data_IF_368572114110
#
_entry.id   IF_368572114110
#
_cell.length_a   1.000
_cell.length_b   1.000
_cell.length_c   1.000
_cell.angle_alpha   90.00
_cell.angle_beta   90.00
_cell.angle_gamma   90.00
#
_symmetry.space_group_name_H-M   'P 1'
#
loop_
_entity.id
_entity.type
_entity.pdbx_description
1 polymer ?
#
# COMPACT_ATOMS: atom_id res chain seq x y z
N UNK A 1 5.61 -2.27 -13.92
CA UNK A 1 5.23 -2.44 -12.81
C UNK A 1 6.14 -3.26 -11.91
N UNK A 2 6.31 -2.55 -10.55
CA UNK A 2 7.41 -3.14 -9.78
C UNK A 2 6.66 -4.22 -8.48
N UNK A 3 6.74 -5.49 -8.34
CA UNK A 3 6.16 -5.97 -6.76
C UNK A 3 7.05 -6.29 -6.16
N UNK A 4 7.15 -5.49 -4.38
CA UNK A 4 8.28 -6.36 -4.23
C UNK A 4 7.84 -6.70 -2.17
N UNK A 5 7.98 -7.11 -1.87
CA UNK A 5 7.79 -7.70 -0.45
C UNK A 5 8.42 -6.96 0.53
N UNK A 6 7.70 -6.12 1.90
CA UNK A 6 8.07 -5.52 2.71
C UNK A 6 7.23 -5.80 3.97
N UNK A 7 8.05 -5.61 5.30
CA UNK A 7 7.60 -6.10 5.99
C UNK A 7 6.31 -4.99 7.14
N UNK A 8 5.39 -5.41 7.42
CA UNK A 8 4.32 -4.68 7.75
C UNK A 8 5.12 -4.53 9.68
N UNK A 9 4.41 -4.06 10.60
CA UNK A 9 4.71 -3.42 12.09
C UNK A 9 5.43 -4.55 12.46
N UNK A 10 5.03 -5.85 12.60
CA UNK A 10 5.26 -6.81 12.83
C UNK A 10 6.04 -8.24 12.47
N UNK A 11 6.60 -7.70 11.09
CA UNK A 11 7.40 -8.73 10.14
C UNK A 11 6.54 -9.08 9.43
N UNK A 12 5.15 -9.55 9.65
CA UNK A 12 4.33 -10.16 8.19
C UNK A 12 4.80 -9.50 6.80
N UNK A 13 4.90 -10.47 5.85
CA UNK A 13 5.54 -10.08 4.47
C UNK A 13 4.08 -9.18 4.19
N UNK A 14 4.22 -7.56 3.54
CA UNK A 14 2.96 -6.94 2.65
C UNK A 14 3.50 -6.91 1.06
N UNK A 15 2.59 -6.87 -0.15
CA UNK A 15 3.17 -6.62 -1.07
C UNK A 15 3.40 -5.20 -1.59
N UNK A 16 3.89 -4.91 -1.95
CA UNK A 16 3.96 -3.58 -3.01
C UNK A 16 3.74 -3.61 -3.71
N UNK A 17 3.49 -2.88 -4.70
CA UNK A 17 3.08 -2.48 -6.35
C UNK A 17 3.49 -1.38 -6.34
N UNK A 18 4.68 -0.88 -7.40
CA UNK A 18 4.36 0.82 -7.70
C UNK A 18 4.84 0.25 -9.31
N UNK A 19 4.62 1.92 -9.88
CA UNK A 19 4.69 2.22 -11.26
C UNK A 19 4.81 3.55 -10.89
N UNK A 20 5.69 4.08 -12.04
CA UNK A 20 6.06 5.76 -11.95
C UNK A 20 7.00 6.10 -11.84
N UNK A 21 7.40 7.19 -11.75
CA UNK A 21 8.86 8.14 -11.46
C UNK A 21 7.97 9.24 -10.71
N UNK A 22 8.97 10.26 -9.52
CA UNK A 22 8.55 11.52 -9.02
C UNK A 22 7.98 11.20 -7.71
N UNK A 23 7.51 12.41 -7.56
CA UNK A 23 6.90 12.38 -6.08
C UNK A 23 5.79 11.34 -5.71
N UNK A 24 5.82 10.54 -4.94
CA UNK A 24 5.34 9.52 -4.12
C UNK A 24 3.67 9.75 -3.97
N UNK A 25 3.06 8.60 -4.00
CA UNK A 25 1.53 8.74 -3.64
C UNK A 25 1.10 7.51 -3.29
N UNK A 26 0.87 7.39 -1.96
CA UNK A 26 0.37 5.91 -1.36
C UNK A 26 -0.79 6.24 -1.42
N UNK A 27 -1.15 4.93 -2.05
CA UNK A 27 -2.50 4.33 -2.15
C UNK A 27 -3.49 3.25 -1.12
N UNK A 28 -4.23 3.44 -0.75
CA UNK A 28 -4.40 2.50 0.17
C UNK A 28 -5.96 1.87 -0.48
N UNK A 29 -6.11 0.49 -0.54
CA UNK A 29 -7.48 0.04 -1.16
C UNK A 29 -8.33 -0.33 -0.09
N UNK A 30 -9.92 -0.98 -0.76
CA UNK A 30 -10.84 -1.01 0.38
C UNK A 30 -10.71 -2.43 1.21
N UNK A 31 -11.60 -2.53 2.07
CA UNK A 31 -12.37 -3.68 1.89
C UNK A 31 -12.26 -5.08 1.52
N UNK A 32 -11.92 -6.18 1.29
CA UNK A 32 -12.02 -7.18 0.38
C UNK A 32 -11.48 -6.46 -1.29
N UNK A 33 -10.87 -6.19 -1.20
CA UNK A 33 -9.87 -5.53 -2.52
C UNK A 33 -8.71 -5.52 -2.67
N UNK A 34 -7.93 -5.12 -3.39
CA UNK A 34 -6.34 -5.10 -3.90
C UNK A 34 -6.02 -4.13 -4.46
N UNK A 35 -4.95 -3.23 -4.68
CA UNK A 35 -3.94 -2.63 -5.02
C UNK A 35 -4.19 -3.12 -6.69
N UNK A 36 -4.56 -4.29 -7.22
CA UNK A 36 -5.19 -4.71 -8.59
C UNK A 36 -6.14 -4.03 -8.54
N UNK A 37 -7.32 -4.96 -7.87
CA UNK A 37 -8.86 -4.06 -7.90
C UNK A 37 -9.26 -2.39 -8.11
N UNK A 38 -8.44 -2.05 -6.90
CA UNK A 38 -8.92 -0.60 -6.66
C UNK A 38 -8.05 0.35 -7.70
N UNK A 39 -6.49 -0.10 -8.13
CA UNK A 39 -6.07 1.13 -8.57
C UNK A 39 -5.30 0.62 -9.85
N UNK A 40 -4.74 -0.20 -10.06
CA UNK A 40 -4.19 -0.80 -11.36
C UNK A 40 -5.03 -1.54 -12.38
N UNK A 41 -6.12 -2.36 -12.16
CA UNK A 41 -6.85 -2.98 -13.10
C UNK A 41 -8.47 -1.25 -13.66
N UNK A 42 -7.81 -0.93 -13.01
CA UNK A 42 -9.22 0.16 -13.81
C UNK A 42 -7.58 1.64 -14.54
N UNK A 43 -6.66 1.24 -14.28
CA UNK A 43 -5.83 2.40 -14.66
C UNK A 43 -5.32 3.68 -14.08
N UNK A 44 -5.81 3.97 -12.78
CA UNK A 44 -5.80 4.86 -11.83
C UNK A 44 -3.87 5.05 -11.31
N UNK A 45 -3.39 4.07 -11.60
CA UNK A 45 -1.93 3.79 -11.28
C UNK A 45 -1.41 4.12 -12.48
N UNK A 46 -1.65 4.00 -13.68
CA UNK A 46 -0.95 4.31 -14.93
C UNK A 46 -1.19 6.22 -15.46
N UNK A 47 -2.31 6.65 -14.57
CA UNK A 47 -2.69 7.73 -14.80
C UNK A 47 -1.74 9.05 -14.24
N UNK A 48 -1.36 8.30 -12.73
CA UNK A 48 -0.77 8.93 -12.26
C UNK A 48 0.90 9.02 -12.80
N UNK A 49 1.04 7.75 -13.00
CA UNK A 49 2.88 7.58 -13.45
C UNK A 49 3.08 8.38 -14.83
N UNK A 50 1.49 8.35 -15.67
CA UNK A 50 2.05 9.19 -16.68
C UNK A 50 1.84 10.64 -16.58
N UNK A 51 1.25 11.29 -15.68
CA UNK A 51 1.43 12.43 -14.58
C UNK A 51 2.97 12.90 -14.09
N UNK A 52 3.79 12.07 -14.11
CA UNK A 52 4.89 12.36 -13.31
C UNK A 52 5.22 11.99 -11.72
N UNK A 53 3.87 11.01 -11.36
CA UNK A 53 3.95 10.41 -10.31
C UNK A 53 4.27 9.53 -10.16
N UNK A 54 5.14 8.72 -8.45
CA UNK A 54 4.80 6.95 -8.40
C UNK A 54 4.10 6.82 -7.44
N UNK A 55 3.23 6.17 -8.40
CA UNK A 55 1.92 5.78 -7.52
C UNK A 55 2.85 4.18 -6.63
N UNK A 56 2.51 4.08 -5.38
CA UNK A 56 2.90 3.27 -4.14
C UNK A 56 1.57 2.61 -3.96
N UNK A 57 1.42 1.16 -4.15
CA UNK A 57 0.37 0.24 -3.59
C UNK A 57 0.18 -0.56 -3.22
N UNK A 58 0.06 -0.58 -2.05
CA UNK A 58 0.33 -2.22 -0.69
C UNK A 58 -1.20 -3.00 -1.03
N UNK A 59 -0.85 -4.02 -1.17
CA UNK A 59 -1.83 -5.14 -0.63
C UNK A 59 -2.45 -5.39 0.33
N UNK A 60 -3.05 -4.30 1.66
CA UNK A 60 -3.25 -4.21 3.10
C UNK A 60 -3.18 -5.89 3.30
N UNK A 61 -2.96 -6.26 4.63
CA UNK A 61 -2.76 -7.11 5.71
C UNK A 61 -4.06 -8.20 5.24
N UNK A 62 -4.15 -9.45 5.04
CA UNK A 62 -5.21 -10.41 4.83
C UNK A 62 -5.86 -9.71 3.15
N UNK A 63 -5.10 -9.09 2.47
CA UNK A 63 -5.60 -8.56 1.12
C UNK A 63 -4.54 -9.10 0.27
N UNK A 64 -5.13 -9.79 -1.11
CA UNK A 64 -4.05 -9.42 -2.37
C UNK A 64 -3.37 -10.81 -2.41
N UNK A 65 -2.15 -10.23 -2.23
CA UNK A 65 -0.81 -11.07 -2.33
C UNK A 65 -0.21 -10.67 -0.77
N UNK A 66 -0.28 -10.07 0.10
CA UNK A 66 -0.02 -9.92 1.17
C UNK A 66 -0.10 -11.07 2.37
N UNK A 67 0.56 -11.09 3.35
CA UNK A 67 0.35 -12.37 3.90
C UNK A 67 -0.97 -12.15 5.05
N UNK A 68 -1.86 -13.34 5.09
CA UNK A 68 -2.76 -13.05 6.06
C UNK A 68 -2.56 -13.97 7.22
N UNK A 69 -2.22 -13.68 8.41
CA UNK A 69 -1.58 -14.11 9.38
C UNK A 69 -2.75 -14.97 9.92
N UNK A 70 -3.44 -16.05 10.75
CA UNK A 70 -4.16 -16.59 11.32
C UNK A 70 -4.45 -16.05 12.99
N UNK A 71 -3.46 -15.05 13.44
CA UNK A 71 -3.22 -15.29 14.87
C UNK A 71 -4.09 -13.57 15.14
N UNK A 72 -5.10 -13.49 16.15
CA UNK A 72 -5.82 -12.55 15.98
C UNK A 72 -5.36 -11.10 16.57
N UNK A 73 -4.12 -12.05 17.72
CA UNK A 73 -2.69 -10.74 17.85
C UNK A 73 -2.37 -9.85 16.22
N UNK A 74 -2.33 -10.58 15.48
CA UNK A 74 -1.66 -9.65 14.00
C UNK A 74 -2.72 -8.61 13.41
N UNK A 75 -4.08 -8.24 14.27
CA UNK A 75 -4.90 -7.45 13.82
C UNK A 75 -5.41 -6.61 15.09
N UNK A 76 -4.84 -6.13 15.67
CA UNK A 76 -4.72 -4.87 16.62
C UNK A 76 -5.23 -3.76 16.11
N UNK A 77 -6.84 -2.92 16.86
CA UNK A 77 -7.14 -1.96 15.99
C UNK A 77 -6.58 -0.76 15.19
N UNK A 78 -5.67 -0.26 15.44
CA UNK A 78 -4.32 0.15 14.66
C UNK A 78 -3.64 -0.37 13.81
N UNK A 79 -4.08 -2.07 13.56
CA UNK A 79 -2.96 -2.48 12.44
C UNK A 79 -2.84 -2.08 10.96
N UNK A 80 -3.48 -1.61 10.39
CA UNK A 80 -3.35 -0.84 8.92
C UNK A 80 -3.03 0.45 9.32
N UNK A 81 -2.90 1.23 10.20
CA UNK A 81 -1.82 2.30 10.59
C UNK A 81 -0.67 1.98 10.62
N UNK A 82 -0.69 1.03 11.36
CA UNK A 82 0.76 0.99 12.09
C UNK A 82 1.67 0.04 10.77
N UNK A 83 0.62 -0.86 9.75
CA UNK A 83 1.60 -1.46 8.68
C UNK A 83 1.51 -0.11 7.68
N UNK A 84 0.75 1.09 7.28
CA UNK A 84 1.21 1.92 6.90
C UNK A 84 2.77 2.70 7.50
N UNK A 85 2.71 2.61 8.71
CA UNK A 85 3.93 4.05 8.72
C UNK A 85 5.08 3.20 8.83
N UNK A 86 4.95 1.58 8.73
CA UNK A 86 5.78 1.13 8.31
C UNK A 86 6.85 0.87 7.11
N UNK A 87 5.70 0.85 6.18
CA UNK A 87 6.14 0.79 5.09
C UNK A 87 6.65 2.30 4.59
N UNK A 88 5.98 3.47 4.92
CA UNK A 88 6.36 4.65 4.74
C UNK A 88 8.00 4.55 4.90
N UNK A 89 8.30 4.01 6.31
CA UNK A 89 9.85 3.87 6.86
C UNK A 89 10.61 3.28 6.10
N UNK A 90 10.03 1.99 5.63
CA UNK A 90 11.08 1.54 4.50
C UNK A 90 11.37 1.73 3.42
N UNK A 91 10.21 2.61 3.24
CA UNK A 91 10.46 3.24 1.19
C UNK A 91 10.34 4.30 1.55
N UNK A 92 11.12 5.06 2.86
CA UNK A 92 11.92 6.01 2.99
C UNK A 92 11.37 7.18 2.49
N UNK A 93 10.22 7.04 2.77
CA UNK A 93 8.79 8.27 2.39
C UNK A 93 8.98 9.76 4.09
N UNK A 94 9.56 10.63 3.22
CA UNK A 94 9.72 11.70 4.40
C UNK A 94 8.35 12.36 4.47
N UNK A 95 7.77 12.50 5.58
CA UNK A 95 6.23 13.63 6.13
C UNK A 95 6.66 14.32 4.95
N UNK A 96 5.32 14.75 4.75
CA UNK A 96 5.38 16.31 3.73
C UNK A 96 5.87 16.13 2.38
N UNK A 97 6.63 15.05 1.95
CA UNK A 97 7.18 14.34 0.37
C UNK A 97 6.45 13.27 -0.11
N UNK A 98 5.25 12.93 0.07
CA UNK A 98 4.37 12.05 -0.59
C UNK A 98 2.93 12.34 -0.30
N UNK A 99 2.04 12.08 -1.12
CA UNK A 99 0.40 12.18 -0.53
C UNK A 99 -0.28 10.41 -0.02
N UNK A 100 -0.82 10.98 0.14
CA UNK A 100 -1.87 9.57 0.86
C UNK A 100 -3.12 9.65 0.15
N UNK A 101 -3.76 8.27 -0.41
CA UNK A 101 -5.24 8.02 -0.61
C UNK A 101 -5.50 6.76 -0.41
N UNK A 102 -6.41 6.97 0.29
CA UNK A 102 -7.24 5.90 0.77
C UNK A 102 -9.12 5.65 0.30
N UNK A 103 -9.43 4.59 -0.17
CA UNK A 103 -10.55 4.20 -0.39
C UNK A 103 -11.32 3.96 0.21
N UNK A 104 -12.01 3.87 1.20
CA UNK A 104 -13.02 2.88 2.01
C UNK A 104 -12.51 2.41 3.34
N UNK A 105 -11.94 1.04 3.75
CA UNK A 105 -11.12 0.80 4.78
C UNK A 105 -9.98 1.55 4.47
N UNK A 106 -9.05 2.43 3.57
CA UNK A 106 -8.21 2.40 3.32
C UNK A 106 -7.93 3.83 4.01
N UNK A 107 -8.88 4.48 3.63
CA UNK A 107 -9.41 5.69 4.15
C UNK A 107 -9.34 5.93 5.50
#
# INVERSE_FOLDING_TARGET
>A
MNTQMVAGFDGAQLAVHSVGEGRPVLLLHGLFSSAEMNWIGFGHAQVLADAGFRAIMPDLRAHGQSAAPHDPEAYPPEALARDAEALAEALALEPGAFDLVGFSLGA
#
